data_IF_900077168450
#
_entry.id   IF_900077168450
#
_cell.length_a   1.000
_cell.length_b   1.000
_cell.length_c   1.000
_cell.angle_alpha   90.00
_cell.angle_beta   90.00
_cell.angle_gamma   90.00
#
_symmetry.space_group_name_H-M   'P 1'
#
loop_
_entity.id
_entity.type
_entity.pdbx_description
1 polymer ?
#
# COMPACT_ATOMS: atom_id res chain seq x y z
N UNK A 1 5.64 10.74 4.10
CA UNK A 1 7.05 9.24 5.00
C UNK A 1 6.31 9.78 6.16
N UNK A 2 7.20 11.05 6.95
CA UNK A 2 6.68 11.23 8.08
C UNK A 2 5.52 10.33 8.69
N UNK A 3 4.10 11.20 8.13
CA UNK A 3 2.69 11.13 8.47
C UNK A 3 2.89 9.43 8.96
N UNK A 4 3.30 8.94 7.45
CA UNK A 4 2.93 7.46 7.71
C UNK A 4 3.70 6.32 8.75
N UNK A 5 5.26 6.72 9.39
CA UNK A 5 5.50 6.09 10.15
C UNK A 5 4.80 7.02 11.74
N UNK A 6 4.52 8.07 11.51
CA UNK A 6 3.90 8.24 12.74
C UNK A 6 2.67 7.40 13.02
N UNK A 7 2.04 7.23 11.92
CA UNK A 7 0.89 6.30 12.34
C UNK A 7 0.94 4.73 12.10
N UNK A 8 1.97 4.33 11.71
CA UNK A 8 2.52 2.65 12.01
C UNK A 8 2.96 3.02 13.34
N UNK A 9 3.61 3.66 13.62
CA UNK A 9 3.86 4.03 15.22
C UNK A 9 2.99 4.02 16.07
N UNK A 10 2.12 4.72 15.87
CA UNK A 10 0.45 5.07 16.50
C UNK A 10 -0.07 3.60 16.14
N UNK A 11 0.19 3.14 15.33
CA UNK A 11 -0.69 1.46 15.40
C UNK A 11 0.04 0.60 15.93
N UNK A 12 1.36 0.33 16.02
CA UNK A 12 2.41 -0.94 16.75
C UNK A 12 2.21 -0.51 18.48
N UNK A 13 1.97 0.95 18.78
CA UNK A 13 1.43 1.36 20.37
C UNK A 13 0.45 0.68 20.99
N UNK A 14 -0.74 1.14 19.72
CA UNK A 14 -2.24 0.95 20.19
C UNK A 14 -2.08 -1.01 19.24
N UNK A 15 -1.32 -1.97 19.45
CA UNK A 15 -1.26 -2.83 18.66
C UNK A 15 -2.97 -4.06 19.35
N UNK A 16 -2.94 -4.30 20.53
CA UNK A 16 -3.52 -5.02 21.15
C UNK A 16 -5.03 -4.41 20.97
N UNK A 17 -5.42 -3.21 21.96
CA UNK A 17 -6.15 -2.24 22.06
C UNK A 17 -7.09 -2.19 20.72
N UNK A 18 -6.61 -1.90 19.47
CA UNK A 18 -7.14 -1.90 18.30
C UNK A 18 -7.83 -3.21 17.85
N UNK A 19 -7.28 -4.68 18.41
CA UNK A 19 -8.17 -5.42 18.04
C UNK A 19 -9.23 -6.02 18.54
N UNK A 20 -9.14 -5.67 20.21
CA UNK A 20 -10.38 -5.74 20.84
C UNK A 20 -11.85 -4.69 20.66
N UNK A 21 -10.90 -3.19 20.59
CA UNK A 21 -12.52 -2.47 19.89
C UNK A 21 -13.09 -3.09 18.79
N UNK A 22 -12.63 -3.81 18.05
CA UNK A 22 -13.38 -4.49 16.76
C UNK A 22 -13.88 -5.90 17.23
N UNK A 23 -13.21 -6.44 17.27
CA UNK A 23 -13.92 -7.85 17.85
C UNK A 23 -13.51 -8.44 19.32
N UNK A 24 -14.50 -8.97 19.78
CA UNK A 24 -13.97 -10.17 21.25
C UNK A 24 -13.92 -11.28 20.76
N UNK A 25 -13.80 -11.76 19.36
CA UNK A 25 -13.72 -13.25 19.33
C UNK A 25 -12.48 -13.36 19.37
N UNK A 26 -11.84 -14.64 20.14
CA UNK A 26 -10.06 -14.90 20.32
C UNK A 26 -9.91 -15.21 19.01
N UNK A 27 -10.58 -16.08 18.02
CA UNK A 27 -10.37 -16.59 16.81
C UNK A 27 -9.82 -15.72 15.94
N UNK A 28 -10.71 -14.11 15.89
CA UNK A 28 -10.73 -13.51 15.03
C UNK A 28 -9.12 -12.32 15.55
N UNK A 29 -9.05 -12.25 16.41
CA UNK A 29 -7.86 -11.79 17.29
C UNK A 29 -6.71 -12.28 17.19
N UNK A 30 -6.66 -13.48 17.19
CA UNK A 30 -5.77 -14.50 16.89
C UNK A 30 -5.06 -14.24 15.39
N UNK A 31 -5.63 -13.82 14.69
CA UNK A 31 -5.90 -13.96 13.05
C UNK A 31 -5.08 -12.62 12.47
N UNK A 32 -5.84 -11.41 13.43
CA UNK A 32 -5.37 -10.26 13.56
C UNK A 32 -4.31 -9.81 13.87
N UNK A 33 -3.77 -10.35 14.92
CA UNK A 33 -2.57 -10.44 15.69
C UNK A 33 -1.48 -11.04 14.56
N UNK A 34 -1.89 -11.56 13.98
CA UNK A 34 -0.75 -12.51 12.68
C UNK A 34 -0.22 -11.42 11.63
N UNK A 35 -1.44 -11.01 11.33
CA UNK A 35 -1.12 -10.39 10.14
C UNK A 35 -0.65 -8.44 10.56
N UNK A 36 -1.19 -7.76 11.14
CA UNK A 36 -1.23 -6.58 11.43
C UNK A 36 0.22 -6.05 11.33
N UNK A 37 1.57 -6.43 12.36
CA UNK A 37 2.65 -5.98 11.66
C UNK A 37 2.77 -6.02 10.45
N UNK A 38 2.32 -6.45 9.58
CA UNK A 38 2.50 -6.06 7.96
C UNK A 38 1.65 -4.93 7.31
N UNK A 39 0.51 -4.66 8.06
CA UNK A 39 -0.22 -3.57 7.88
C UNK A 39 0.46 -2.08 8.40
N UNK A 40 1.21 -2.25 9.64
CA UNK A 40 2.09 -1.24 10.00
C UNK A 40 3.00 -0.76 8.89
N UNK A 41 3.98 -2.17 8.68
CA UNK A 41 4.97 -1.77 7.57
C UNK A 41 4.39 -1.42 6.60
N UNK A 42 3.27 -1.76 6.10
CA UNK A 42 2.76 -1.15 4.85
C UNK A 42 2.55 0.53 4.60
N UNK A 43 2.23 0.99 6.27
CA UNK A 43 2.18 2.52 6.28
C UNK A 43 2.64 3.66 5.29
N UNK A 44 3.78 3.21 5.90
CA UNK A 44 4.66 4.76 4.76
C UNK A 44 4.52 4.47 3.54
N UNK A 45 4.44 3.21 2.63
CA UNK A 45 4.33 3.00 1.36
C UNK A 45 2.84 3.45 0.92
N UNK A 46 1.74 3.11 1.45
CA UNK A 46 0.61 3.82 1.57
C UNK A 46 0.64 5.43 1.32
N UNK A 47 1.11 5.72 2.26
CA UNK A 47 1.53 7.53 2.13
C UNK A 47 1.79 8.27 1.36
N UNK A 48 2.97 7.45 0.98
CA UNK A 48 3.83 7.77 -0.79
C UNK A 48 2.99 7.79 -1.85
N UNK A 49 2.77 5.94 -1.51
CA UNK A 49 1.75 6.05 -3.23
C UNK A 49 0.52 6.69 -2.96
N UNK A 50 -0.30 7.27 -2.00
CA UNK A 50 -1.71 8.34 -1.70
C UNK A 50 -1.41 9.59 -2.27
N UNK A 51 -0.20 10.21 -1.38
CA UNK A 51 0.65 11.39 -1.96
C UNK A 51 0.74 11.60 -3.70
N UNK A 52 1.08 10.82 -4.28
CA UNK A 52 1.42 11.04 -5.67
C UNK A 52 -0.29 10.48 -6.73
N UNK A 53 -1.06 9.45 -6.17
CA UNK A 53 -2.59 9.03 -6.51
C UNK A 53 -2.84 10.87 -6.38
N UNK A 54 -2.93 11.54 -5.53
CA UNK A 54 -3.40 12.97 -5.14
C UNK A 54 -2.93 14.15 -6.12
N UNK A 55 -1.41 13.87 -6.30
CA UNK A 55 -0.69 15.01 -7.32
C UNK A 55 -1.76 14.30 -8.81
N UNK A 56 -1.45 13.42 -9.25
CA UNK A 56 -2.02 13.06 -10.19
C UNK A 56 -3.27 13.12 -10.57
N UNK A 57 -4.19 12.85 -9.80
CA UNK A 57 -5.82 13.36 -9.59
C UNK A 57 -5.76 14.84 -9.73
N UNK A 58 -5.01 15.82 -9.02
CA UNK A 58 -5.06 17.38 -9.48
C UNK A 58 -4.44 17.86 -10.59
N UNK A 59 -3.15 16.90 -11.55
CA UNK A 59 -2.84 17.80 -12.62
C UNK A 59 -4.40 16.95 -13.90
N UNK A 60 -5.59 16.46 -13.05
CA UNK A 60 -5.93 15.75 -14.49
C UNK A 60 -5.44 14.27 -15.35
N UNK A 61 -4.53 13.68 -14.83
CA UNK A 61 -4.26 12.71 -15.59
C UNK A 61 -5.05 11.72 -14.68
N UNK A 62 -5.93 11.29 -14.74
CA UNK A 62 -6.86 10.27 -14.65
C UNK A 62 -6.65 9.21 -15.44
N UNK A 63 -6.37 8.92 -16.56
CA UNK A 63 -6.03 8.03 -17.80
C UNK A 63 -4.88 7.43 -17.70
N UNK A 64 -3.71 7.86 -17.25
CA UNK A 64 -2.45 6.94 -16.58
C UNK A 64 -2.71 6.37 -15.60
N UNK A 65 -3.49 7.03 -14.44
CA UNK A 65 -3.87 6.35 -12.77
C UNK A 65 -4.45 4.92 -13.35
N UNK A 66 -5.56 5.26 -14.15
CA UNK A 66 -6.53 4.00 -14.46
C UNK A 66 -5.82 3.12 -15.13
N UNK A 67 -4.91 2.98 -16.27
CA UNK A 67 -4.13 2.51 -16.70
C UNK A 67 -2.97 1.29 -15.69
N UNK A 68 -2.42 2.27 -15.32
CA UNK A 68 -1.32 2.22 -14.07
C UNK A 68 -2.33 1.21 -13.06
N UNK A 69 -3.35 1.38 -12.71
CA UNK A 69 -3.76 0.70 -11.61
C UNK A 69 -4.33 -0.66 -11.81
N UNK A 70 -4.95 -0.89 -13.50
CA UNK A 70 -5.24 -2.14 -13.87
C UNK A 70 -3.92 -3.03 -14.33
N UNK A 71 -2.82 -2.26 -14.98
CA UNK A 71 -2.01 -3.03 -15.18
C UNK A 71 -1.17 -3.69 -13.92
N UNK A 72 -1.01 -2.79 -12.93
CA UNK A 72 -0.27 -3.47 -11.35
C UNK A 72 -1.22 -4.24 -10.73
N UNK A 73 -2.44 -4.29 -11.22
CA UNK A 73 -4.06 -5.65 -10.61
C UNK A 73 -3.39 -7.00 -11.35
N UNK A 74 -2.90 -6.94 -12.90
CA UNK A 74 -2.69 -7.69 -13.44
C UNK A 74 -1.83 -8.43 -13.27
N UNK A 75 -0.52 -7.54 -13.31
CA UNK A 75 0.84 -8.32 -13.72
C UNK A 75 1.46 -8.49 -12.07
N UNK A 76 0.87 -7.85 -11.23
CA UNK A 76 1.27 -8.28 -9.52
C UNK A 76 0.19 -8.97 -8.68
N UNK A 77 -0.49 -7.72 -9.02
CA UNK A 77 -1.60 -8.38 -7.64
C UNK A 77 -1.84 -9.79 -7.88
N UNK A 78 -3.13 -10.03 -9.16
CA UNK A 78 -3.19 -11.32 -9.21
C UNK A 78 -2.20 -12.11 -9.14
N UNK A 79 -1.19 -12.28 -10.16
CA UNK A 79 -0.12 -13.28 -9.91
C UNK A 79 0.29 -13.75 -8.59
N UNK A 80 0.54 -12.90 -7.77
CA UNK A 80 1.48 -12.83 -6.28
C UNK A 80 -0.01 -13.85 -5.76
N UNK A 81 -1.13 -13.01 -5.75
CA UNK A 81 -2.43 -13.75 -4.69
C UNK A 81 -2.40 -14.76 -5.34
N UNK A 82 -2.05 -15.43 -6.35
CA UNK A 82 -2.57 -17.08 -6.61
C UNK A 82 -1.12 -17.93 -6.43
N UNK A 83 -0.15 -17.36 -6.80
CA UNK A 83 1.02 -17.78 -5.95
C UNK A 83 1.34 -18.02 -4.63
N UNK A 84 0.81 -17.29 -3.77
CA UNK A 84 0.75 -17.21 -2.02
C UNK A 84 -0.22 -18.00 -2.09
N UNK A 85 -1.65 -18.22 -2.68
CA UNK A 85 -2.65 -18.91 -2.23
C UNK A 85 -2.34 -20.64 -2.71
N UNK A 86 -1.58 -20.65 -3.33
CA UNK A 86 -1.13 -22.17 -4.00
C UNK A 86 0.00 -22.85 -2.28
N UNK A 87 0.79 -21.56 -2.17
CA UNK A 87 1.66 -22.04 -0.73
C UNK A 87 0.88 -21.77 0.71
N UNK A 88 -0.91 -22.20 0.35
CA UNK A 88 -1.73 -21.94 1.50
C UNK A 88 -1.08 -20.88 2.59
N UNK A 89 -0.86 -19.76 2.38
CA UNK A 89 -0.27 -18.44 3.36
C UNK A 89 -1.40 -17.43 3.51
N UNK A 90 -2.66 -18.14 2.76
CA UNK A 90 -4.30 -17.55 3.31
C UNK A 90 -3.89 -16.01 2.97
N UNK A 91 -4.47 -15.32 4.75
CA UNK A 91 -4.62 -13.75 5.24
C UNK A 91 -3.61 -13.31 4.94
N UNK A 92 -2.33 -13.78 5.26
CA UNK A 92 -0.85 -13.22 5.00
C UNK A 92 -0.53 -13.14 3.66
N UNK A 93 -1.14 -13.83 3.04
CA UNK A 93 -0.77 -13.92 1.46
C UNK A 93 -1.48 -13.21 0.90
N UNK A 94 -2.67 -12.77 1.34
CA UNK A 94 -3.35 -11.38 0.78
C UNK A 94 -2.69 -10.17 0.72
N UNK A 95 -2.21 -9.43 1.71
CA UNK A 95 -2.05 -8.94 2.60
C UNK A 95 -0.32 -8.41 1.73
N UNK A 96 0.57 -9.86 1.82
CA UNK A 96 1.65 -9.67 0.77
C UNK A 96 1.33 -8.83 -0.47
N UNK A 97 0.35 -9.51 -1.27
CA UNK A 97 0.03 -9.57 -2.72
C UNK A 97 -0.08 -7.94 -2.30
N UNK A 98 -1.06 -7.49 -1.91
CA UNK A 98 -1.96 -6.00 -1.35
C UNK A 98 -0.01 -5.23 -0.98
N UNK A 99 0.70 -5.34 -0.75
CA UNK A 99 1.94 -4.45 -0.49
C UNK A 99 2.38 -4.35 -1.88
N UNK A 100 2.83 -5.96 -2.48
CA UNK A 100 3.40 -5.73 -3.76
C UNK A 100 2.37 -4.46 -5.05
N UNK A 101 0.92 -4.56 -5.02
CA UNK A 101 0.20 -4.26 -5.87
C UNK A 101 0.41 -2.58 -5.52
N UNK A 102 0.74 -1.97 -3.98
CA UNK A 102 0.51 -0.40 -3.59
C UNK A 102 2.21 -0.14 -3.91
N UNK A 103 3.64 -0.98 -4.26
CA UNK A 103 4.83 -0.62 -4.63
C UNK A 103 4.87 -0.41 -5.91
N UNK A 104 4.00 -1.60 -6.73
CA UNK A 104 3.66 -1.21 -8.31
C UNK A 104 3.17 -0.08 -8.77
N UNK A 105 2.13 0.41 -7.56
CA UNK A 105 1.53 1.45 -8.38
C UNK A 105 2.20 2.72 -7.76
N UNK A 106 3.08 2.44 -6.32
CA UNK A 106 3.63 3.80 -6.18
C UNK A 106 4.55 4.10 -7.13
N UNK A 107 5.71 3.04 -7.30
CA UNK A 107 7.31 3.37 -8.00
C UNK A 107 6.71 4.27 -9.36
N UNK A 108 6.11 3.63 -10.15
CA UNK A 108 6.03 4.33 -11.56
C UNK A 108 5.28 6.15 -11.27
N UNK A 109 4.92 6.26 -10.78
CA UNK A 109 4.25 7.46 -10.14
C UNK A 109 5.50 8.59 -9.69
N UNK A 110 5.87 7.58 -8.91
CA UNK A 110 7.46 8.82 -8.24
C UNK A 110 8.46 8.79 -9.75
N UNK A 111 8.48 7.78 -10.17
CA UNK A 111 9.64 8.11 -12.11
C UNK A 111 9.19 9.19 -12.88
N UNK A 112 7.52 9.24 -12.30
CA UNK A 112 7.02 10.10 -13.53
C UNK A 112 6.66 11.39 -13.28
N UNK A 113 6.64 11.52 -12.19
CA UNK A 113 6.52 13.23 -11.32
C UNK A 113 8.41 13.86 -11.66
N UNK A 114 9.15 13.07 -11.37
CA UNK A 114 10.55 12.86 -11.33
C UNK A 114 10.77 13.58 -12.90
N UNK A 115 10.44 12.82 -13.38
CA UNK A 115 10.82 13.07 -15.15
C UNK A 115 9.96 14.35 -15.35
N UNK A 116 8.28 14.51 -14.53
CA UNK A 116 8.01 15.91 -15.30
C UNK A 116 8.91 17.40 -14.67
N UNK A 117 8.58 17.33 -13.57
CA UNK A 117 9.11 18.10 -12.60
C UNK A 117 10.10 18.75 -12.05
N UNK A 118 11.44 18.12 -12.29
CA UNK A 118 12.59 17.77 -12.57
C UNK A 118 13.38 19.03 -13.60
N UNK A 119 12.96 18.64 -14.84
CA UNK A 119 13.43 19.47 -15.80
C UNK A 119 12.63 20.61 -16.07
N UNK A 120 11.59 21.23 -15.57
CA UNK A 120 10.58 22.38 -15.07
C UNK A 120 11.45 23.30 -13.56
N UNK A 121 11.99 22.84 -13.55
CA UNK A 121 11.97 23.36 -12.04
C UNK A 121 13.94 23.49 -12.35
N UNK A 122 14.67 23.43 -13.14
CA UNK A 122 15.83 23.76 -13.87
C UNK A 122 15.59 24.57 -15.04
N UNK A 123 14.79 24.73 -15.46
CA UNK A 123 14.47 26.11 -16.61
C UNK A 123 13.95 27.30 -15.94
N UNK A 124 14.19 27.40 -14.97
CA UNK A 124 14.27 29.32 -14.38
C UNK A 124 15.15 29.16 -13.67
#
# INVERSE_FOLDING_TARGET
VLIGISIGLLGALLYYPVGDLFTNDPLVLKEFYNIFWLVLLMQPLCALAFIFDGVFKGLGRMRFLRNLLLVATFTVFLPILFVLDAFDYKLLGIFIALTFWIIARGIPLIVKFRKIFIPLAQKN
#
